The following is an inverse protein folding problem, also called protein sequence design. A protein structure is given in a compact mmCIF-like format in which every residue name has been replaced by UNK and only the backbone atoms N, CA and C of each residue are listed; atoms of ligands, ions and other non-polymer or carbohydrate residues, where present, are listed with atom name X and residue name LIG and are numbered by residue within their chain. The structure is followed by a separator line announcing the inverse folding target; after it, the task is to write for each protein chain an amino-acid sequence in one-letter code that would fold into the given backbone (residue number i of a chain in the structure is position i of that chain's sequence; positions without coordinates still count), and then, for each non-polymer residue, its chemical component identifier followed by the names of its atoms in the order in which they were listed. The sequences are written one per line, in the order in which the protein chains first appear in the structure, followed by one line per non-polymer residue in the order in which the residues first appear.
data_IF_349905792674
#
_entry.id   IF_349905792674
#
_cell.length_a   1.000
_cell.length_b   1.000
_cell.length_c   1.000
_cell.angle_alpha   90.00
_cell.angle_beta   90.00
_cell.angle_gamma   90.00
#
_symmetry.space_group_name_H-M   'P 1'
#
loop_
_entity.id
_entity.type
_entity.pdbx_description
1 polymer ?
#
# COMPACT_ATOMS: atom_id res chain seq x y z
N UNK A 1 23.46 42.73 11.59
CA UNK A 1 23.00 42.27 11.59
C UNK A 1 22.76 41.92 11.24
N UNK A 2 22.67 41.76 11.82
CA UNK A 2 22.17 41.20 10.98
C UNK A 2 21.56 41.08 11.13
N UNK A 3 21.88 40.58 10.88
CA UNK A 3 21.44 39.86 10.88
C UNK A 3 21.14 39.20 10.45
N UNK A 4 21.12 39.36 10.73
CA UNK A 4 21.01 39.19 10.69
C UNK A 4 20.73 38.01 10.16
N UNK A 5 20.64 38.42 10.30
CA UNK A 5 20.53 37.74 10.04
C UNK A 5 20.12 37.29 9.75
N UNK A 6 19.75 36.93 9.88
CA UNK A 6 19.92 36.20 9.82
C UNK A 6 19.42 35.90 9.58
N UNK A 7 19.20 35.65 9.35
CA UNK A 7 18.72 34.97 9.10
C UNK A 7 18.05 34.65 8.59
N UNK A 8 17.93 34.45 8.64
CA UNK A 8 17.77 33.94 8.15
C UNK A 8 17.27 32.93 7.81
N UNK A 9 17.90 32.89 7.96
CA UNK A 9 17.88 32.42 7.45
C UNK A 9 17.31 31.33 7.24
N UNK A 10 17.49 31.34 7.53
CA UNK A 10 16.56 30.74 7.30
C UNK A 10 15.94 30.20 7.82
N UNK A 11 15.57 30.22 7.64
CA UNK A 11 14.52 29.71 7.76
C UNK A 11 13.98 29.76 7.30
N UNK A 12 13.69 30.16 7.34
CA UNK A 12 13.21 29.74 6.12
C UNK A 12 13.28 28.53 5.30
N UNK A 13 14.09 28.40 5.63
CA UNK A 13 13.82 27.64 5.04
C UNK A 13 13.09 26.42 5.28
N UNK A 14 12.62 26.45 6.43
CA UNK A 14 11.38 25.64 6.61
C UNK A 14 10.57 25.30 5.65
N UNK A 15 11.26 24.62 5.22
CA UNK A 15 10.09 23.92 3.83
C UNK A 15 8.85 22.61 4.11
N UNK A 16 8.22 23.28 4.20
CA UNK A 16 6.90 22.09 4.23
C UNK A 16 7.34 20.62 3.44
N UNK A 17 7.98 19.63 4.58
CA UNK A 17 8.04 17.93 3.59
C UNK A 17 7.02 17.95 2.99
N UNK A 18 7.42 17.64 1.43
CA UNK A 18 6.77 17.24 0.04
C UNK A 18 6.61 15.65 0.51
N UNK A 19 7.30 14.78 0.86
CA UNK A 19 7.19 13.14 1.00
C UNK A 19 7.30 12.96 2.17
N UNK A 20 6.43 11.66 2.98
CA UNK A 20 6.50 10.91 4.08
C UNK A 20 6.28 9.46 3.71
N UNK A 21 6.19 9.03 4.93
CA UNK A 21 6.25 7.51 5.18
C UNK A 21 4.61 6.75 5.37
N UNK A 22 4.72 5.38 4.67
CA UNK A 22 3.49 4.44 5.21
C UNK A 22 4.11 3.25 6.21
N UNK A 23 3.98 3.06 6.82
CA UNK A 23 4.10 1.40 7.07
C UNK A 23 2.57 0.88 7.78
N UNK A 24 3.11 -0.46 6.67
CA UNK A 24 2.10 -1.60 6.31
C UNK A 24 1.68 -2.31 6.99
N UNK A 25 0.66 -2.62 7.60
CA UNK A 25 0.14 -3.27 8.60
C UNK A 25 -0.99 -4.40 7.74
N UNK A 26 -1.24 -5.50 7.33
CA UNK A 26 -2.14 -6.31 6.20
C UNK A 26 -3.04 -7.41 7.37
N UNK A 27 -4.20 -7.38 6.75
CA UNK A 27 -5.13 -7.95 6.95
C UNK A 27 -6.33 -8.59 5.61
N UNK A 28 -6.55 -9.55 6.19
CA UNK A 28 -7.83 -9.86 4.94
C UNK A 28 -9.57 -10.25 5.74
N UNK A 29 -10.52 -9.61 4.99
CA UNK A 29 -11.92 -10.31 5.70
C UNK A 29 -11.90 -11.71 5.94
N UNK A 30 -12.36 -12.58 7.35
CA UNK A 30 -12.45 -13.43 7.75
C UNK A 30 -13.10 -14.33 6.97
N UNK A 31 -14.53 -13.48 6.22
CA UNK A 31 -15.27 -14.10 5.85
C UNK A 31 -14.53 -14.92 4.60
N UNK A 32 -13.83 -13.68 3.87
CA UNK A 32 -13.67 -14.15 2.87
C UNK A 32 -12.28 -15.43 3.07
N UNK A 33 -11.16 -15.10 4.00
CA UNK A 33 -10.36 -15.87 4.20
C UNK A 33 -10.17 -17.67 4.61
N UNK A 34 -12.10 -17.66 5.12
CA UNK A 34 -12.30 -18.57 5.44
C UNK A 34 -12.89 -19.33 4.37
N UNK A 35 -13.07 -18.97 3.24
CA UNK A 35 -13.41 -19.51 1.64
C UNK A 35 -12.26 -19.81 0.95
N UNK A 36 -10.98 -19.54 1.48
CA UNK A 36 -9.94 -20.03 0.49
C UNK A 36 -9.58 -21.62 0.77
N UNK A 37 -9.11 -22.16 -0.59
CA UNK A 37 -8.73 -23.42 -0.31
C UNK A 37 -7.48 -23.96 0.48
N UNK A 38 -6.48 -22.49 0.65
CA UNK A 38 -5.49 -22.78 1.47
C UNK A 38 -5.09 -21.84 2.44
N UNK A 39 -4.49 -21.73 3.52
CA UNK A 39 -4.00 -20.28 4.19
C UNK A 39 -3.82 -18.79 3.73
N UNK A 40 -4.28 -17.70 4.02
CA UNK A 40 -4.05 -16.25 3.89
C UNK A 40 -2.60 -16.27 3.62
N UNK A 41 -1.45 -16.89 3.33
CA UNK A 41 -0.06 -16.44 3.62
C UNK A 41 0.67 -16.76 1.62
N UNK A 42 1.89 -16.06 1.48
CA UNK A 42 2.29 -16.17 1.04
C UNK A 42 2.76 -14.61 0.52
N UNK A 43 3.26 -14.71 -0.82
CA UNK A 43 3.95 -13.40 -1.44
C UNK A 43 3.07 -11.92 -1.81
N UNK A 44 2.58 -10.84 -0.79
CA UNK A 44 1.79 -9.83 -1.70
C UNK A 44 2.70 -9.10 -2.63
N UNK A 45 2.00 -9.34 -3.87
CA UNK A 45 2.55 -8.27 -4.60
C UNK A 45 2.06 -6.88 -4.74
N UNK A 46 2.18 -5.79 -4.68
CA UNK A 46 1.76 -4.40 -4.28
C UNK A 46 2.55 -3.48 -4.98
N UNK A 47 1.61 -2.14 -4.79
CA UNK A 47 1.99 -1.22 -5.88
C UNK A 47 1.30 0.25 -4.90
N UNK A 48 2.17 1.05 -5.11
CA UNK A 48 1.29 2.83 -4.79
C UNK A 48 1.09 3.25 -5.75
N UNK A 49 0.27 4.06 -5.68
CA UNK A 49 -0.51 5.03 -7.05
C UNK A 49 -1.19 6.06 -6.55
N UNK A 50 -0.79 7.00 -7.19
CA UNK A 50 -1.26 8.43 -6.87
C UNK A 50 -2.93 8.57 -6.75
N UNK A 51 -3.34 8.68 -6.04
CA UNK A 51 -5.04 8.62 -6.15
C UNK A 51 -5.71 9.46 -7.61
N UNK A 52 -5.20 10.37 -8.11
CA UNK A 52 -6.03 10.82 -9.94
C UNK A 52 -5.81 9.79 -10.56
N UNK A 53 -5.10 8.82 -10.03
CA UNK A 53 -4.76 7.68 -11.40
C UNK A 53 -4.96 6.16 -11.31
N UNK A 54 -6.06 6.48 -10.11
CA UNK A 54 -6.87 5.12 -9.65
C UNK A 54 -8.29 5.60 -9.71
N UNK A 55 -9.05 4.85 -11.05
CA UNK A 55 -10.69 5.22 -9.96
C UNK A 55 -11.17 3.47 -9.38
N UNK A 56 -12.77 3.36 -9.30
CA UNK A 56 -13.30 2.45 -8.54
C UNK A 56 -12.54 1.07 -9.24
N UNK A 57 -12.30 0.83 -10.87
CA UNK A 57 -11.93 -0.54 -11.33
C UNK A 57 -10.90 -0.78 -10.26
N UNK A 58 -9.56 -0.19 -10.48
CA UNK A 58 -8.10 0.53 -10.21
C UNK A 58 -7.29 1.12 -11.40
N UNK A 59 -6.33 0.97 -12.00
CA UNK A 59 -5.26 1.87 -12.13
C UNK A 59 -5.84 2.80 -13.88
N UNK A 60 -6.06 3.68 -13.93
CA UNK A 60 -6.46 4.08 -15.03
C UNK A 60 -5.74 3.51 -16.20
N UNK A 61 -6.29 3.72 -17.03
CA UNK A 61 -5.32 3.16 -18.34
C UNK A 61 -4.41 4.21 -18.78
N UNK A 62 -2.97 4.11 -18.78
CA UNK A 62 -1.96 4.66 -19.21
C UNK A 62 -0.79 4.71 -17.97
N UNK A 63 -1.58 4.96 -16.44
CA UNK A 63 -0.76 5.54 -15.29
C UNK A 63 -0.05 4.64 -15.28
N UNK A 64 0.86 5.38 -14.65
CA UNK A 64 2.15 4.43 -13.51
C UNK A 64 2.01 4.54 -12.38
N UNK A 65 2.68 3.42 -11.89
CA UNK A 65 2.49 3.07 -10.22
C UNK A 65 3.85 4.16 -9.54
N UNK A 66 3.43 4.39 -8.88
CA UNK A 66 4.78 5.32 -7.67
C UNK A 66 5.82 4.46 -7.53
N UNK A 67 5.73 3.14 -7.11
CA UNK A 67 6.46 2.25 -6.78
C UNK A 67 6.00 0.76 -6.30
N UNK A 68 7.04 -0.27 -6.50
CA UNK A 68 5.87 -1.65 -6.79
C UNK A 68 7.22 -2.19 -5.51
N UNK A 69 5.89 -3.54 -4.28
CA UNK A 69 6.83 -4.07 -3.43
C UNK A 69 6.59 -5.45 -3.95
N UNK A 70 6.96 -6.12 -3.14
CA UNK A 70 6.15 -7.47 -2.52
C UNK A 70 7.32 -7.87 -1.20
N UNK A 71 6.57 -8.78 -0.28
CA UNK A 71 6.87 -8.91 0.94
C UNK A 71 5.82 -9.96 1.17
N UNK A 72 6.73 -11.02 1.67
CA UNK A 72 5.58 -12.53 2.66
C UNK A 72 5.41 -12.42 3.48
N UNK A 73 3.55 -12.42 3.52
CA UNK A 73 2.54 -12.25 4.56
C UNK A 73 2.28 -13.53 5.03
N UNK A 74 1.51 -13.20 6.45
CA UNK A 74 0.87 -14.65 7.09
C UNK A 74 -0.36 -13.64 7.39
N UNK A 75 -1.59 -13.98 6.77
CA UNK A 75 -2.82 -13.40 7.67
C UNK A 75 -3.93 -13.40 8.33
N UNK A 76 -3.94 -13.12 9.65
CA UNK A 76 -4.57 -14.12 10.51
C UNK A 76 -5.75 -14.36 10.29
N UNK A 77 -6.37 -15.66 10.45
CA UNK A 77 -7.96 -15.88 9.52
C UNK A 77 -8.90 -15.07 10.53
N UNK A 78 -8.63 -14.57 11.55
CA UNK A 78 -9.84 -13.85 11.84
C UNK A 78 -9.93 -12.34 11.71
N UNK A 79 -9.30 -11.75 10.73
CA UNK A 79 -9.48 -10.58 10.43
C UNK A 79 -8.88 -9.46 10.80
N UNK A 80 -7.98 -9.88 11.81
CA UNK A 80 -6.76 -8.95 12.69
C UNK A 80 -6.03 -8.49 11.68
N UNK A 81 -5.25 -7.76 11.95
CA UNK A 81 -3.94 -6.69 11.48
C UNK A 81 -2.79 -7.84 11.67
N UNK A 82 -2.06 -7.66 10.44
CA UNK A 82 -0.67 -8.64 11.43
C UNK A 82 0.33 -7.11 12.19
N UNK A 83 1.44 -7.21 12.21
CA UNK A 83 2.36 -6.04 13.12
C UNK A 83 2.48 -5.84 11.73
N UNK A 84 3.20 -4.55 11.74
CA UNK A 84 3.90 -3.36 10.89
C UNK A 84 4.94 -4.30 10.13
N UNK A 85 5.06 -5.15 8.87
CA UNK A 85 5.93 -5.89 8.29
C UNK A 85 6.98 -5.16 6.78
N UNK A 86 6.05 -4.09 6.28
CA UNK A 86 7.18 -3.73 5.28
C UNK A 86 6.58 -1.82 5.72
N UNK A 87 7.55 -0.94 5.44
CA UNK A 87 7.75 0.38 5.65
C UNK A 87 8.24 1.31 4.18
N UNK A 88 7.36 2.00 3.36
CA UNK A 88 8.03 3.01 2.12
C UNK A 88 7.97 4.31 2.63
N UNK A 89 9.31 4.78 2.67
CA UNK A 89 9.45 6.26 2.58
C UNK A 89 9.83 6.83 0.99
N UNK A 90 9.28 7.96 1.46
CA UNK A 90 9.97 9.33 0.49
C UNK A 90 8.63 9.10 -0.60
N UNK A 91 7.13 8.40 -0.08
CA UNK A 91 6.04 8.65 -0.68
C UNK A 91 5.79 10.07 -0.78
N UNK A 92 4.89 10.49 -1.89
CA UNK A 92 4.46 12.13 -1.98
C UNK A 92 3.06 12.05 -0.81
N UNK A 93 3.23 13.86 -0.34
CA UNK A 93 2.51 14.04 0.63
C UNK A 93 1.18 14.24 0.34
N UNK A 94 0.21 13.33 -0.24
CA UNK A 94 -0.98 13.60 -0.38
C UNK A 94 -1.81 12.34 -0.35
N UNK A 95 -2.91 12.07 -0.96
CA UNK A 95 -3.63 10.33 -0.97
C UNK A 95 -3.34 9.66 -2.22
N UNK A 96 -2.61 8.55 -1.61
CA UNK A 96 -1.93 7.04 -2.36
C UNK A 96 -2.90 6.14 -2.35
N UNK A 97 -3.13 5.17 -2.77
CA UNK A 97 -3.81 4.06 -3.20
C UNK A 97 -2.34 2.77 -3.00
N UNK A 98 -2.68 1.62 -2.42
CA UNK A 98 -2.09 0.50 -2.36
C UNK A 98 -2.78 -0.53 -2.97
N UNK A 99 -2.39 -1.08 -4.11
CA UNK A 99 -3.18 -2.10 -4.79
C UNK A 99 -1.89 -3.47 -4.76
N UNK A 100 -3.11 -4.56 -4.88
CA UNK A 100 -1.76 -5.91 -5.00
C UNK A 100 -3.11 -6.55 -4.40
N UNK A 101 -1.94 -7.86 -4.57
CA UNK A 101 -2.64 -9.27 -4.60
C UNK A 101 -1.83 -10.29 -3.52
N UNK A 102 -2.28 -10.88 -3.10
CA UNK A 102 -1.58 -12.19 -2.38
C UNK A 102 -1.53 -13.72 -2.97
N UNK A 103 -0.34 -13.90 -3.49
CA UNK A 103 -0.29 -15.27 -4.47
C UNK A 103 -0.36 -16.51 -3.17
N UNK A 104 -1.38 -16.75 -2.69
CA UNK A 104 -1.79 -17.86 -2.18
C UNK A 104 -1.29 -19.33 -2.18
N UNK A 105 -0.96 -19.26 -3.32
CA UNK A 105 -0.58 -20.72 -3.59
C UNK A 105 1.02 -20.81 -4.85
N UNK A 106 1.79 -19.66 -4.89
CA UNK A 106 3.02 -19.65 -4.99
C UNK A 106 2.86 -19.92 -6.58
N UNK A 107 1.73 -19.47 -7.83
CA UNK A 107 2.36 -19.99 -8.86
C UNK A 107 2.18 -18.64 -9.42
N UNK A 108 2.50 -17.41 -8.77
CA UNK A 108 2.61 -16.38 -9.69
C UNK A 108 3.99 -16.01 -10.64
N UNK A 109 3.78 -15.91 -11.86
CA UNK A 109 4.68 -15.71 -13.00
C UNK A 109 5.23 -13.59 -12.40
N UNK A 110 6.78 -13.85 -12.07
CA UNK A 110 7.25 -12.35 -11.86
C UNK A 110 7.19 -11.88 -12.97
N UNK A 111 7.18 -12.45 -14.31
CA UNK A 111 7.43 -11.46 -15.50
C UNK A 111 6.23 -10.92 -15.78
N UNK A 112 5.18 -11.46 -15.57
CA UNK A 112 3.81 -11.21 -16.11
C UNK A 112 2.53 -11.25 -14.66
N UNK A 113 2.86 -10.73 -13.46
CA UNK A 113 2.17 -10.75 -12.19
C UNK A 113 0.97 -10.35 -12.20
N UNK A 114 -0.03 -11.12 -12.01
CA UNK A 114 -1.33 -11.12 -12.37
C UNK A 114 -2.17 -12.24 -11.19
N UNK A 115 -3.06 -11.72 -10.38
CA UNK A 115 -3.97 -12.87 -9.25
C UNK A 115 -4.55 -13.84 -10.49
N UNK A 116 -4.88 -14.99 -9.46
CA UNK A 116 -5.49 -16.09 -9.92
C UNK A 116 -6.47 -16.34 -9.26
N UNK A 117 -7.30 -17.68 -9.43
CA UNK A 117 -8.28 -17.78 -8.94
C UNK A 117 -8.56 -17.63 -7.72
N UNK A 118 -9.36 -17.01 -6.52
CA UNK A 118 -9.20 -17.26 -4.76
C UNK A 118 -7.63 -16.23 -4.29
N UNK A 119 -7.31 -15.34 -5.34
CA UNK A 119 -6.03 -14.61 -4.47
C UNK A 119 -6.77 -13.52 -3.93
N UNK A 120 -6.56 -13.26 -2.83
CA UNK A 120 -7.07 -12.60 -2.00
C UNK A 120 -6.47 -11.24 -2.54
N UNK A 121 -7.10 -10.13 -3.38
CA UNK A 121 -7.09 -8.88 -3.59
C UNK A 121 -7.34 -8.09 -2.55
N UNK A 122 -7.31 -6.54 -2.72
CA UNK A 122 -7.11 -5.18 -2.11
C UNK A 122 -8.58 -4.95 -3.31
N UNK A 123 -9.61 -3.90 -2.67
CA UNK A 123 -10.41 -3.12 -3.17
C UNK A 123 -9.94 -1.62 -3.36
N UNK A 124 -9.77 -0.61 -4.08
CA UNK A 124 -9.28 0.56 -4.17
C UNK A 124 -9.92 1.44 -3.09
N UNK A 125 -11.14 1.39 -3.06
CA UNK A 125 -11.82 2.12 -1.76
C UNK A 125 -11.80 1.38 -0.52
N UNK A 126 -11.00 0.65 -0.46
CA UNK A 126 -10.58 0.39 1.15
C UNK A 126 -9.55 0.29 1.23
N UNK A 127 -8.39 1.00 0.38
CA UNK A 127 -6.98 1.06 0.20
C UNK A 127 -6.17 2.23 -0.33
N UNK A 128 -7.11 3.72 0.12
CA UNK A 128 -6.81 5.17 0.41
C UNK A 128 -6.23 5.43 1.52
N UNK A 129 -5.35 5.82 1.28
CA UNK A 129 -4.32 6.16 2.52
C UNK A 129 -3.72 7.85 2.50
N UNK A 130 -3.62 8.63 3.30
CA UNK A 130 -3.36 10.02 3.40
C UNK A 130 -1.72 9.90 3.99
N UNK A 131 -0.84 10.29 3.04
CA UNK A 131 0.92 10.34 3.27
C UNK A 131 0.74 11.54 4.12
N UNK A 132 1.41 11.54 5.03
CA UNK A 132 1.90 13.34 5.90
C UNK A 132 3.19 13.73 5.92
N UNK A 133 3.21 14.56 5.16
CA UNK A 133 4.76 15.31 4.80
C UNK A 133 5.61 15.02 6.32
N UNK A 134 6.90 14.56 5.89
CA UNK A 134 7.71 14.72 6.97
C UNK A 134 7.14 13.34 8.29
N UNK A 135 6.05 12.83 8.19
CA UNK A 135 5.56 11.45 8.94
C UNK A 135 5.38 10.21 8.82
N UNK A 136 5.56 9.55 9.52
CA UNK A 136 5.39 7.96 9.43
C UNK A 136 3.92 8.45 9.57
N UNK A 137 3.43 7.05 9.52
CA UNK A 137 1.91 6.86 9.55
C UNK A 137 1.80 5.21 9.11
N UNK A 138 0.93 4.59 10.63
CA UNK A 138 0.80 3.18 10.21
C UNK A 138 -0.49 3.24 9.58
N UNK A 139 -0.56 2.00 8.02
CA UNK A 139 -1.92 1.93 7.58
C UNK A 139 -1.69 0.30 7.25
N UNK A 140 -3.61 0.16 6.85
CA UNK A 140 -4.05 -1.27 7.26
C UNK A 140 -4.19 -1.32 5.53
N UNK A 141 -3.29 -2.74 4.94
CA UNK A 141 -3.76 -3.02 3.56
C UNK A 141 -4.66 -4.26 3.74
N UNK A 142 -5.89 -3.87 3.27
CA UNK A 142 -6.87 -4.77 3.38
C UNK A 142 -7.82 -5.40 2.31
N UNK A 143 -7.70 -6.68 2.58
CA UNK A 143 -8.57 -7.31 1.39
C UNK A 143 -9.59 -7.99 1.40
N UNK A 144 -10.78 -7.32 0.90
CA UNK A 144 -11.77 -7.76 1.17
C UNK A 144 -12.34 -8.22 -0.06
N UNK A 145 -11.18 -9.07 -0.64
CA UNK A 145 -12.37 -9.61 -1.95
C UNK A 145 -11.78 -11.09 -2.49
N UNK A 146 -12.12 -11.85 -2.96
CA UNK A 146 -11.01 -13.15 -3.78
C UNK A 146 -11.37 -12.84 -5.07
N UNK A 147 -10.16 -12.84 -5.85
CA UNK A 147 -10.09 -12.63 -7.29
C UNK A 147 -11.17 -13.84 -8.09
N UNK A 148 -11.68 -13.76 -8.69
CA UNK A 148 -13.04 -14.70 -9.24
C UNK A 148 -11.98 -15.60 -10.23
N UNK A 149 -11.18 -15.10 -10.98
CA UNK A 149 -10.06 -15.75 -12.32
C UNK A 149 -10.26 -15.44 -13.65
#
# INVERSE_FOLDING_TARGET
KSTDTSSTEDTAEVETPTTGTLALRFSIDEDYAAMMDEPPAGVFYGSFWYADDVDALGPIEGSESINVFQITVDLPMDGSQTEVLFTEEDLPAEKVYILGFLDSDGNNDPENSNPDAKDPVTIPSDNKFDVVGGETTEVNVFMSMLYPG
#
